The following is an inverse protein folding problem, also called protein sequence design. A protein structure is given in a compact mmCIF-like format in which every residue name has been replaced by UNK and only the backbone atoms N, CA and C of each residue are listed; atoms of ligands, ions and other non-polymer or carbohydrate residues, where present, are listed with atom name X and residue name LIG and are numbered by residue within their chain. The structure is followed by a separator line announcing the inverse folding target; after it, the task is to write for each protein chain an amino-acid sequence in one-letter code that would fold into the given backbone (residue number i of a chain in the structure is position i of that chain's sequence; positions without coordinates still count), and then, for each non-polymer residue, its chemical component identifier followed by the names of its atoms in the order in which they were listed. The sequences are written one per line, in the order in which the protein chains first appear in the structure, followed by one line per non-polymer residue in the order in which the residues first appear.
data_IF_702513325096
#
_entry.id   IF_702513325096
#
_cell.length_a   1.000
_cell.length_b   1.000
_cell.length_c   1.000
_cell.angle_alpha   90.00
_cell.angle_beta   90.00
_cell.angle_gamma   90.00
#
_symmetry.space_group_name_H-M   'P 1'
#
loop_
_entity.id
_entity.type
_entity.pdbx_description
1 polymer ?
#
# COMPACT_ATOMS: atom_id res chain seq x y z
N UNK A 1 20.61 14.79 -21.64
CA UNK A 1 20.02 14.89 -20.41
C UNK A 1 20.77 14.40 -19.37
N UNK A 2 20.74 15.37 -18.45
CA UNK A 2 21.66 15.64 -17.30
C UNK A 2 21.24 14.98 -16.11
N UNK A 3 22.34 14.03 -15.56
CA UNK A 3 21.81 13.48 -14.31
C UNK A 3 23.07 14.22 -13.19
N UNK A 4 22.92 14.40 -11.76
CA UNK A 4 23.45 14.74 -10.66
C UNK A 4 23.98 13.56 -9.99
N UNK A 5 25.28 13.98 -9.70
CA UNK A 5 26.22 13.33 -9.03
C UNK A 5 26.95 13.56 -7.90
N UNK A 6 26.21 12.63 -7.05
CA UNK A 6 26.93 12.62 -5.68
C UNK A 6 28.60 11.83 -5.46
N UNK A 7 29.16 12.15 -4.70
CA UNK A 7 30.11 11.40 -4.34
C UNK A 7 29.60 10.78 -2.70
N UNK A 8 29.28 9.44 -2.87
CA UNK A 8 29.20 8.87 -1.52
C UNK A 8 27.70 8.42 -1.70
N UNK A 9 27.24 7.32 -2.42
CA UNK A 9 25.92 5.93 -2.01
C UNK A 9 24.94 6.75 -1.21
N UNK A 10 24.46 7.38 -1.11
CA UNK A 10 23.78 8.17 0.18
C UNK A 10 22.43 8.73 -0.10
N UNK A 11 22.15 8.76 -1.56
CA UNK A 11 21.00 9.41 -1.93
C UNK A 11 19.96 7.95 -2.64
N UNK A 12 19.49 7.44 -2.07
CA UNK A 12 18.64 6.28 -3.80
C UNK A 12 16.88 7.35 -3.39
N UNK A 13 16.56 7.81 -4.24
CA UNK A 13 15.27 8.40 -4.64
C UNK A 13 13.70 6.96 -4.97
N UNK A 14 13.25 6.65 -3.99
CA UNK A 14 12.13 5.76 -4.31
C UNK A 14 11.00 5.88 -5.85
N UNK A 15 11.24 7.18 -5.72
CA UNK A 15 10.35 7.74 -7.42
C UNK A 15 11.03 8.61 -7.75
N UNK A 16 11.07 8.98 -9.31
CA UNK A 16 12.08 9.89 -9.91
C UNK A 16 10.65 11.08 -9.64
N UNK A 17 11.54 12.17 -9.13
CA UNK A 17 11.00 13.49 -8.86
C UNK A 17 11.18 14.13 -10.42
N UNK A 18 9.73 14.33 -10.48
CA UNK A 18 10.14 15.59 -11.88
C UNK A 18 10.30 17.28 -11.35
N UNK A 19 11.36 17.71 -11.43
CA UNK A 19 11.40 19.17 -11.36
C UNK A 19 11.23 19.89 -12.64
N UNK A 20 10.53 21.12 -12.50
CA UNK A 20 10.74 22.35 -13.35
C UNK A 20 12.39 22.93 -13.05
N UNK A 21 12.63 23.66 -14.56
CA UNK A 21 13.92 24.08 -14.73
C UNK A 21 14.53 25.23 -13.38
N UNK A 22 13.60 25.96 -12.69
CA UNK A 22 13.87 26.56 -11.81
C UNK A 22 14.35 25.27 -10.58
N UNK A 23 12.83 25.11 -10.32
CA UNK A 23 13.86 23.87 -9.23
C UNK A 23 14.75 22.82 -9.34
N UNK A 24 14.91 22.64 -10.54
CA UNK A 24 16.50 21.91 -10.74
C UNK A 24 17.39 22.94 -10.67
N UNK A 25 17.72 24.12 -10.47
CA UNK A 25 18.85 24.98 -10.50
C UNK A 25 19.07 25.57 -9.63
N UNK A 26 17.98 25.21 -8.63
CA UNK A 26 17.60 26.01 -7.14
C UNK A 26 18.12 24.44 -6.23
N UNK A 27 17.80 23.09 -6.65
CA UNK A 27 18.32 22.03 -6.02
C UNK A 27 19.66 21.78 -6.48
N UNK A 28 20.55 21.93 -7.10
CA UNK A 28 21.73 21.59 -8.09
C UNK A 28 22.71 22.51 -7.17
N UNK A 29 22.14 24.14 -6.81
CA UNK A 29 22.77 25.28 -6.38
C UNK A 29 22.98 24.50 -4.87
N UNK A 30 21.73 24.09 -3.81
CA UNK A 30 21.68 23.50 -2.29
C UNK A 30 22.47 21.90 -3.06
N UNK A 31 22.87 21.58 -3.54
CA UNK A 31 23.69 20.32 -3.70
C UNK A 31 24.86 20.53 -3.60
N UNK A 32 25.15 21.76 -3.97
CA UNK A 32 27.14 22.34 -4.66
C UNK A 32 27.00 22.66 -3.45
N UNK A 33 26.09 23.55 -2.22
CA UNK A 33 26.35 23.47 -1.12
C UNK A 33 27.12 22.64 0.42
N UNK A 34 26.36 21.61 0.12
CA UNK A 34 26.39 20.26 0.26
C UNK A 34 27.99 19.37 0.19
N UNK A 35 28.32 19.20 -1.60
CA UNK A 35 28.56 17.89 -2.09
C UNK A 35 29.69 18.83 -3.19
N UNK A 36 30.38 18.13 -3.24
CA UNK A 36 31.16 18.64 -4.81
C UNK A 36 30.86 17.83 -5.57
N UNK A 37 29.65 19.14 -6.37
CA UNK A 37 28.94 18.20 -7.87
C UNK A 37 29.31 18.78 -9.00
N UNK A 38 29.67 18.18 -10.23
CA UNK A 38 29.90 18.50 -11.57
C UNK A 38 28.65 17.91 -12.08
N UNK A 39 28.05 18.77 -13.44
CA UNK A 39 27.48 18.69 -14.42
C UNK A 39 27.86 18.06 -15.42
N UNK A 40 27.68 16.65 -15.68
CA UNK A 40 28.21 15.95 -16.98
C UNK A 40 27.33 16.12 -18.02
N UNK A 41 27.69 16.25 -19.49
CA UNK A 41 26.73 15.77 -20.54
C UNK A 41 26.87 14.44 -21.10
N UNK A 42 26.03 14.23 -20.72
CA UNK A 42 25.68 12.19 -21.69
C UNK A 42 25.26 12.09 -22.36
N UNK A 43 25.87 11.80 -23.74
CA UNK A 43 24.75 11.80 -25.21
C UNK A 43 24.41 10.17 -25.06
N UNK A 44 24.83 9.33 -24.33
CA UNK A 44 23.98 7.91 -23.55
C UNK A 44 24.00 7.68 -22.45
N UNK A 45 22.56 7.45 -22.26
CA UNK A 45 22.10 7.26 -20.66
C UNK A 45 22.85 5.68 -20.21
N UNK A 46 23.94 5.97 -19.13
CA UNK A 46 24.58 4.99 -18.74
C UNK A 46 23.53 4.33 -17.91
N UNK A 47 22.61 3.29 -18.68
CA UNK A 47 22.01 2.00 -17.61
C UNK A 47 22.78 1.21 -16.67
N UNK A 48 24.10 0.67 -17.44
CA UNK A 48 24.64 0.07 -16.33
C UNK A 48 25.23 1.27 -14.95
N UNK A 49 24.55 2.42 -14.60
CA UNK A 49 25.21 2.74 -13.44
C UNK A 49 23.83 2.47 -12.49
N UNK A 50 22.52 2.75 -13.05
CA UNK A 50 21.15 2.42 -12.45
C UNK A 50 21.70 0.50 -12.58
N UNK A 51 22.34 0.18 -11.07
CA UNK A 51 22.21 -0.95 -10.74
C UNK A 51 21.47 -1.84 -11.20
N UNK A 52 21.91 -3.04 -11.97
CA UNK A 52 20.94 -3.76 -12.65
C UNK A 52 19.79 -3.96 -12.50
N UNK A 53 18.74 -3.72 -12.72
CA UNK A 53 17.47 -3.53 -12.55
C UNK A 53 16.78 -2.85 -11.59
N UNK A 54 16.08 -2.24 -11.60
CA UNK A 54 14.38 -1.86 -10.57
C UNK A 54 13.95 -3.38 -10.08
N UNK A 55 14.45 -4.30 -9.96
CA UNK A 55 14.32 -4.83 -8.81
C UNK A 55 15.02 -4.94 -7.48
N UNK A 56 13.98 -4.56 -6.79
CA UNK A 56 13.81 -4.28 -5.24
C UNK A 56 13.73 -5.91 -5.27
N UNK A 57 15.06 -6.78 -4.83
CA UNK A 57 15.28 -8.07 -4.67
C UNK A 57 14.20 -8.33 -3.25
N UNK A 58 13.02 -8.90 -3.55
CA UNK A 58 12.07 -9.40 -2.01
C UNK A 58 13.33 -9.65 -1.00
N UNK A 59 13.11 -9.66 0.36
CA UNK A 59 13.39 -9.80 1.47
C UNK A 59 12.72 -11.40 1.92
N UNK A 60 13.92 -12.24 1.68
CA UNK A 60 13.92 -13.76 1.75
C UNK A 60 13.30 -13.89 3.62
N UNK A 61 13.04 -14.88 4.15
CA UNK A 61 12.70 -15.03 5.16
C UNK A 61 13.98 -15.04 6.10
N UNK A 62 15.11 -15.76 5.47
CA UNK A 62 16.80 -16.29 5.58
C UNK A 62 17.38 -14.47 5.83
N UNK A 63 17.24 -13.64 4.94
CA UNK A 63 17.43 -12.61 4.74
C UNK A 63 16.94 -11.93 6.18
N UNK A 64 15.86 -11.97 6.49
CA UNK A 64 15.30 -10.91 7.26
C UNK A 64 15.66 -11.73 8.69
N UNK A 65 15.84 -13.04 8.77
CA UNK A 65 16.07 -13.21 10.58
C UNK A 65 17.17 -12.70 10.77
N UNK A 66 18.56 -12.72 9.36
CA UNK A 66 19.93 -12.19 9.00
C UNK A 66 19.82 -10.74 9.83
N UNK A 67 18.78 -9.77 9.52
CA UNK A 67 18.70 -8.57 9.31
C UNK A 67 18.39 -8.77 11.43
N UNK A 68 17.25 -9.46 12.11
CA UNK A 68 17.02 -9.57 13.37
C UNK A 68 18.09 -9.37 14.41
N UNK A 69 19.70 -10.57 13.90
CA UNK A 69 20.93 -10.58 14.78
C UNK A 69 21.15 -9.50 15.15
N UNK A 70 20.70 -8.89 16.67
CA UNK A 70 21.00 -7.38 17.23
C UNK A 70 22.65 -7.23 17.46
N UNK A 71 23.25 -8.26 17.46
CA UNK A 71 24.98 -8.56 17.44
C UNK A 71 25.83 -7.77 16.20
N UNK A 72 25.46 -8.28 15.48
CA UNK A 72 25.81 -7.38 13.84
C UNK A 72 25.53 -6.15 13.15
N UNK A 73 26.38 -5.59 12.87
CA UNK A 73 26.26 -3.63 12.88
C UNK A 73 26.22 -3.95 11.37
N UNK A 74 25.28 -3.17 11.33
CA UNK A 74 24.74 -2.47 9.90
C UNK A 74 25.43 -2.78 8.69
N UNK A 75 26.79 -2.40 8.95
CA UNK A 75 27.86 -2.68 7.88
C UNK A 75 28.04 -4.21 7.44
N UNK A 76 28.37 -4.75 8.42
CA UNK A 76 28.60 -6.45 8.19
C UNK A 76 27.63 -6.72 7.61
N UNK A 77 25.89 -6.75 7.75
CA UNK A 77 24.85 -6.97 7.87
C UNK A 77 24.79 -6.22 6.12
N UNK A 78 25.14 -5.37 6.04
CA UNK A 78 24.94 -4.86 4.40
C UNK A 78 26.48 -5.49 3.30
N UNK A 79 27.36 -6.33 3.87
CA UNK A 79 28.41 -6.95 3.26
C UNK A 79 27.87 -8.29 2.54
N UNK A 80 27.29 -8.85 4.02
CA UNK A 80 26.80 -10.36 3.98
C UNK A 80 25.89 -10.55 2.83
N UNK A 81 24.75 -9.90 2.81
CA UNK A 81 23.76 -9.31 2.27
C UNK A 81 23.58 -8.95 0.76
N UNK A 82 24.35 -8.03 0.75
CA UNK A 82 25.05 -7.37 -0.50
C UNK A 82 23.94 -6.90 -0.99
N UNK A 83 23.42 -6.10 0.32
CA UNK A 83 22.27 -4.68 0.40
C UNK A 83 22.80 -3.62 0.65
N UNK A 84 22.12 -2.88 0.19
CA UNK A 84 22.55 -1.09 0.77
C UNK A 84 22.47 -1.62 1.91
N UNK A 85 23.14 0.03 2.60
CA UNK A 85 23.29 0.20 3.98
C UNK A 85 22.00 1.15 4.37
N UNK A 86 21.51 1.60 3.97
CA UNK A 86 19.62 2.35 3.65
C UNK A 86 18.64 1.03 3.56
N UNK A 87 18.64 0.48 3.12
CA UNK A 87 17.98 -0.71 2.62
C UNK A 87 17.35 -1.78 3.95
N UNK A 88 18.96 -1.84 4.58
CA UNK A 88 19.62 -2.77 5.96
C UNK A 88 18.60 -1.59 6.60
N UNK A 89 18.81 -0.79 7.43
CA UNK A 89 18.42 0.49 8.18
C UNK A 89 16.80 0.53 8.21
N UNK A 90 16.49 0.82 7.14
CA UNK A 90 14.92 1.18 7.22
C UNK A 90 14.22 -0.06 7.50
N UNK A 91 14.83 -1.81 6.97
CA UNK A 91 14.32 -2.90 7.04
C UNK A 91 14.70 -2.95 8.38
N UNK A 92 15.16 -3.06 9.46
CA UNK A 92 15.42 -3.21 10.48
C UNK A 92 14.34 -2.34 11.48
N UNK A 93 14.15 -1.31 11.01
CA UNK A 93 13.50 0.11 11.83
C UNK A 93 12.22 -0.57 12.23
N UNK A 94 11.55 -1.20 10.74
CA UNK A 94 10.50 -1.45 10.30
C UNK A 94 10.36 -2.98 11.05
N UNK A 95 10.95 -4.49 10.76
CA UNK A 95 10.84 -5.39 11.09
C UNK A 95 11.10 -5.82 12.46
N UNK A 96 12.04 -5.26 13.17
CA UNK A 96 12.29 -5.59 14.80
C UNK A 96 11.44 -5.35 15.36
N UNK A 97 10.27 -4.17 15.49
CA UNK A 97 9.41 -3.98 16.01
C UNK A 97 8.12 -4.74 16.12
N UNK A 98 8.08 -5.08 14.95
CA UNK A 98 6.77 -5.74 14.46
C UNK A 98 6.88 -7.76 14.98
N UNK A 99 8.07 -7.53 14.73
CA UNK A 99 8.63 -9.15 15.57
C UNK A 99 8.07 -9.50 16.53
N UNK A 100 8.73 -8.09 17.89
CA UNK A 100 8.54 -8.23 18.87
C UNK A 100 7.10 -8.63 19.50
N UNK A 101 6.24 -7.20 18.74
CA UNK A 101 5.29 -7.46 19.04
C UNK A 101 4.26 -8.58 18.33
N UNK A 102 4.56 -9.41 17.93
CA UNK A 102 4.18 -10.73 17.51
C UNK A 102 4.54 -11.93 18.65
N UNK A 103 5.69 -11.91 18.54
CA UNK A 103 6.55 -12.97 19.92
C UNK A 103 5.49 -12.64 20.74
N UNK A 104 5.35 -10.97 21.69
CA UNK A 104 4.33 -11.18 22.79
C UNK A 104 2.90 -11.33 22.31
N UNK A 105 2.16 -11.05 21.72
CA UNK A 105 0.94 -11.41 21.15
C UNK A 105 1.46 -13.15 20.94
N UNK A 106 1.94 -13.78 20.76
CA UNK A 106 1.76 -15.20 21.20
C UNK A 106 2.81 -16.03 21.94
N UNK A 107 3.02 -14.87 22.83
CA UNK A 107 3.82 -15.47 24.32
C UNK A 107 4.76 -16.47 24.11
N UNK A 108 5.50 -16.07 22.91
CA UNK A 108 7.19 -16.95 22.53
C UNK A 108 8.26 -15.79 23.26
N UNK A 109 9.31 -16.47 23.60
CA UNK A 109 10.68 -16.09 24.14
C UNK A 109 11.05 -15.87 22.94
N UNK A 110 11.68 -15.08 22.22
CA UNK A 110 12.27 -14.52 20.96
C UNK A 110 14.16 -15.10 21.56
N UNK A 111 14.41 -15.39 22.81
CA UNK A 111 15.92 -15.68 22.94
C UNK A 111 15.95 -16.92 22.72
N UNK A 112 15.03 -18.50 22.88
CA UNK A 112 14.99 -19.32 23.05
C UNK A 112 14.45 -20.01 21.70
N UNK A 113 13.71 -19.34 20.61
CA UNK A 113 13.48 -20.07 19.58
C UNK A 113 13.73 -19.87 18.32
N UNK A 114 13.80 -20.78 17.59
CA UNK A 114 14.63 -20.13 15.84
C UNK A 114 13.68 -19.12 15.32
N UNK A 115 14.61 -18.15 15.46
CA UNK A 115 14.07 -16.94 14.88
C UNK A 115 13.54 -17.22 13.58
N UNK A 116 14.26 -17.90 12.86
CA UNK A 116 13.69 -18.07 11.22
C UNK A 116 12.35 -18.40 10.82
N UNK A 117 12.19 -19.32 12.05
CA UNK A 117 10.67 -20.16 12.11
C UNK A 117 9.87 -18.85 12.90
N UNK A 118 9.74 -18.33 13.30
CA UNK A 118 9.10 -17.17 13.94
C UNK A 118 8.55 -15.86 13.17
N UNK A 119 9.44 -15.48 11.98
CA UNK A 119 9.76 -14.30 11.02
C UNK A 119 9.27 -15.01 9.90
N UNK A 120 9.16 -16.56 9.62
CA UNK A 120 8.08 -17.68 8.92
C UNK A 120 6.72 -17.13 8.82
N UNK A 121 6.35 -18.11 10.54
CA UNK A 121 5.27 -17.71 10.73
C UNK A 121 4.66 -16.14 10.47
N UNK A 122 5.59 -15.38 11.13
CA UNK A 122 5.04 -14.23 11.01
C UNK A 122 4.44 -13.43 9.63
N UNK A 123 5.50 -13.96 8.85
CA UNK A 123 5.29 -13.60 7.28
C UNK A 123 4.05 -14.53 6.73
N UNK A 124 3.93 -15.53 6.91
CA UNK A 124 2.28 -16.16 6.45
C UNK A 124 1.13 -15.57 6.74
N UNK A 125 0.85 -14.95 8.46
CA UNK A 125 -0.22 -14.78 8.76
C UNK A 125 -0.24 -13.67 8.33
N UNK A 126 0.55 -12.46 8.27
CA UNK A 126 0.62 -11.20 8.02
C UNK A 126 0.04 -11.26 6.44
N UNK A 127 0.29 -12.27 5.37
CA UNK A 127 -0.18 -12.29 3.87
C UNK A 127 -1.55 -12.63 4.24
N UNK A 128 -1.85 -13.15 5.23
CA UNK A 128 -3.39 -14.25 5.44
C UNK A 128 -4.33 -12.82 5.69
N UNK A 129 -3.80 -12.25 6.84
CA UNK A 129 -4.44 -10.99 6.98
C UNK A 129 -4.70 -10.32 6.15
N UNK A 130 -3.41 -9.84 4.95
CA UNK A 130 -3.75 -9.14 4.04
C UNK A 130 -4.69 -9.71 2.35
N UNK A 131 -4.87 -10.66 2.72
CA UNK A 131 -5.46 -11.57 1.93
C UNK A 131 -7.22 -11.18 1.92
N UNK A 132 -7.32 -11.25 3.47
CA UNK A 132 -8.67 -11.43 4.22
C UNK A 132 -9.45 -9.78 3.93
N UNK A 133 -8.14 -8.79 4.19
CA UNK A 133 -8.89 -7.36 4.17
C UNK A 133 -8.94 -7.51 2.89
N UNK A 134 -7.94 -7.77 1.79
CA UNK A 134 -8.19 -7.70 0.09
C UNK A 134 -10.13 -7.65 0.06
N UNK A 135 -10.03 -9.33 0.59
CA UNK A 135 -11.23 -10.42 0.09
C UNK A 135 -12.94 -9.23 0.67
N UNK A 136 -12.36 -8.55 1.98
CA UNK A 136 -13.82 -8.27 2.39
C UNK A 136 -14.03 -6.59 1.93
N UNK A 137 -12.77 -6.05 1.29
CA UNK A 137 -13.09 -4.79 0.65
C UNK A 137 -13.65 -5.08 -0.49
N UNK A 138 -13.41 -6.40 -1.15
CA UNK A 138 -14.01 -6.37 -3.03
C UNK A 138 -15.55 -6.65 -2.71
N UNK A 139 -15.51 -7.14 -1.34
CA UNK A 139 -17.26 -7.87 -0.79
C UNK A 139 -17.85 -6.48 -0.40
N UNK A 140 -17.45 -5.11 0.17
CA UNK A 140 -18.20 -4.12 0.83
C UNK A 140 -18.33 -3.47 -1.03
N UNK A 141 -17.12 -3.20 -1.95
CA UNK A 141 -17.35 -2.63 -3.30
C UNK A 141 -18.46 -3.02 -3.51
N UNK A 142 -18.53 -4.92 -3.73
CA UNK A 142 -20.18 -5.80 -4.18
C UNK A 142 -20.84 -5.23 -4.12
N UNK A 143 -21.32 -5.40 -2.49
CA UNK A 143 -22.64 -5.14 -2.14
C UNK A 143 -23.05 -3.44 -2.09
N UNK A 144 -21.75 -2.22 -2.20
CA UNK A 144 -21.86 -1.21 -2.16
C UNK A 144 -22.10 -1.22 -4.09
N UNK A 145 -21.93 -2.03 -4.60
CA UNK A 145 -22.16 -1.58 -6.34
C UNK A 145 -23.71 -2.03 -6.64
N UNK A 146 -24.06 -3.01 -5.81
CA UNK A 146 -25.48 -3.58 -5.85
C UNK A 146 -26.43 -2.98 -4.84
N UNK A 147 -26.07 -2.22 -3.65
CA UNK A 147 -27.29 -1.25 -3.53
C UNK A 147 -27.23 0.25 -3.96
N UNK A 148 -26.49 0.73 -5.12
CA UNK A 148 -26.38 1.61 -5.63
C UNK A 148 -27.48 1.13 -7.08
N UNK A 149 -26.92 0.33 -7.43
CA UNK A 149 -28.07 -0.10 -8.69
C UNK A 149 -29.16 -0.57 -8.11
N UNK A 150 -29.60 -1.08 -7.04
CA UNK A 150 -30.91 -1.78 -6.61
C UNK A 150 -31.62 0.12 -6.08
N UNK A 151 -30.39 1.05 -5.21
CA UNK A 151 -31.23 2.77 -5.42
C UNK A 151 -31.83 3.40 -6.70
N UNK A 152 -30.98 2.80 -8.01
CA UNK A 152 -31.90 3.53 -8.86
C UNK A 152 -32.09 2.70 -9.87
N UNK A 153 -32.92 1.41 -9.37
CA UNK A 153 -33.89 0.30 -9.59
C UNK A 153 -35.34 0.70 -9.14
N UNK A 154 -35.07 1.18 -7.75
CA UNK A 154 -36.09 1.52 -6.97
C UNK A 154 -36.80 3.09 -7.45
N UNK A 155 -36.14 3.81 -7.25
CA UNK A 155 -36.04 5.18 -7.60
C UNK A 155 -37.04 4.96 -9.80
N UNK A 156 -36.38 4.20 -10.28
CA UNK A 156 -37.44 4.02 -11.24
C UNK A 156 -39.16 2.80 -11.16
N UNK A 157 -39.20 2.38 -10.29
CA UNK A 157 -39.78 1.05 -10.05
C UNK A 157 -41.46 1.20 -9.31
N UNK A 158 -40.30 2.50 -8.12
CA UNK A 158 -42.08 3.06 -7.24
C UNK A 158 -42.92 4.08 -8.05
N UNK A 159 -42.56 4.99 -8.71
CA UNK A 159 -43.27 5.73 -10.24
C UNK A 159 -44.59 4.89 -10.73
N UNK A 160 -43.55 3.64 -11.17
CA UNK A 160 -44.43 2.78 -12.00
C UNK A 160 -45.40 1.89 -11.53
N UNK A 161 -45.37 1.61 -10.14
CA UNK A 161 -46.27 0.63 -9.32
C UNK A 161 -46.98 1.67 -8.77
N UNK A 162 -46.76 2.67 -8.27
CA UNK A 162 -47.88 3.92 -8.19
C UNK A 162 -49.20 4.22 -8.54
N UNK A 163 -48.27 4.46 -10.47
CA UNK A 163 -49.57 4.69 -11.08
C UNK A 163 -49.98 2.83 -11.41
N UNK A 164 -49.78 1.87 -11.29
CA UNK A 164 -50.34 0.86 -11.50
C UNK A 164 -51.82 0.66 -10.15
N UNK A 165 -51.26 0.97 -8.95
CA UNK A 165 -52.24 0.81 -7.57
C UNK A 165 -53.19 2.01 -7.86
N UNK A 166 -52.98 2.82 -8.34
CA UNK A 166 -53.95 4.20 -8.84
C UNK A 166 -54.80 3.86 -9.65
N UNK A 167 -54.51 2.91 -10.92
CA UNK A 167 -55.30 2.22 -11.60
C UNK A 167 -56.36 0.88 -11.30
N UNK A 168 -56.07 0.34 -10.07
CA UNK A 168 -56.13 -0.56 -9.47
C UNK A 168 -55.92 -2.13 -10.21
N UNK A 169 -54.56 -1.88 -10.74
CA UNK A 169 -54.24 -3.30 -11.33
C UNK A 169 -53.78 -4.87 -10.39
N UNK A 170 -54.54 -5.48 -10.62
CA UNK A 170 -54.72 -6.70 -9.65
C UNK A 170 -53.14 -7.34 -8.95
N UNK A 171 -52.69 -7.18 -8.35
CA UNK A 171 -51.09 -8.01 -7.82
C UNK A 171 -50.47 -6.79 -7.38
N UNK A 172 -50.66 -5.59 -7.18
CA UNK A 172 -50.12 -4.43 -6.86
C UNK A 172 -50.75 -3.77 -5.94
N UNK A 173 -50.11 -3.48 -4.48
CA UNK A 173 -50.86 -3.22 -3.34
C UNK A 173 -49.87 -1.86 -2.84
N UNK A 174 -51.17 -1.34 -1.93
CA UNK A 174 -50.10 -0.14 -0.83
C UNK A 174 -49.01 -0.20 -0.47
N UNK A 175 -49.11 -1.52 0.55
CA UNK A 175 -48.28 -2.21 1.33
C UNK A 175 -46.54 -2.36 0.77
N UNK A 176 -46.93 -3.07 -0.80
CA UNK A 176 -45.58 -2.89 -1.50
C UNK A 176 -44.68 -1.95 -1.90
N UNK A 177 -45.77 -0.59 -2.40
CA UNK A 177 -45.11 0.67 -2.14
C UNK A 177 -44.34 1.05 -1.23
N UNK A 178 -45.11 1.15 0.23
CA UNK A 178 -44.73 1.87 1.03
C UNK A 178 -43.47 0.75 1.45
N UNK A 179 -43.27 -0.70 1.62
CA UNK A 179 -41.98 -1.19 1.68
C UNK A 179 -40.77 -0.75 0.75
N UNK A 180 -40.87 -0.77 -0.59
CA UNK A 180 -40.12 -0.01 -1.50
C UNK A 180 -39.79 1.10 -0.95
N UNK A 181 -40.54 2.36 -0.73
CA UNK A 181 -40.32 3.55 -0.31
C UNK A 181 -39.45 3.56 1.08
N UNK A 182 -39.72 2.67 1.80
CA UNK A 182 -39.35 2.81 3.65
C UNK A 182 -37.40 2.32 2.94
N UNK A 183 -37.39 1.23 2.44
CA UNK A 183 -35.66 0.82 1.43
C UNK A 183 -35.08 1.51 0.68
N UNK A 184 -35.82 2.50 -0.07
CA UNK A 184 -35.48 4.01 -0.74
C UNK A 184 -34.87 4.65 0.10
N UNK A 185 -35.31 4.79 1.25
CA UNK A 185 -35.20 6.21 1.85
C UNK A 185 -33.91 5.37 3.20
N UNK A 186 -33.94 4.72 3.63
CA UNK A 186 -33.01 3.63 4.18
C UNK A 186 -31.69 3.91 3.07
N UNK A 187 -31.12 3.83 2.15
CA UNK A 187 -30.80 3.39 1.07
C UNK A 187 -30.09 5.29 0.65
N UNK A 188 -31.00 6.21 0.55
CA UNK A 188 -30.89 7.38 0.32
C UNK A 188 -30.20 8.20 1.59
N UNK A 189 -30.48 7.38 2.78
CA UNK A 189 -29.99 8.10 4.09
C UNK A 189 -28.62 7.54 4.22
N UNK A 190 -28.05 6.11 3.72
CA UNK A 190 -26.61 5.77 3.87
C UNK A 190 -25.86 6.49 2.60
N UNK A 191 -26.37 6.46 2.10
CA UNK A 191 -25.32 7.23 0.81
C UNK A 191 -25.33 8.99 1.10
N UNK A 192 -25.99 9.94 1.85
CA UNK A 192 -26.19 11.34 1.92
C UNK A 192 -25.47 11.84 2.18
N UNK A 193 -23.95 11.39 2.46
CA UNK A 193 -22.77 11.98 2.96
C UNK A 193 -22.00 11.72 2.14
N UNK A 194 -21.85 10.97 1.23
CA UNK A 194 -20.79 10.25 0.01
C UNK A 194 -21.04 10.77 -1.65
N UNK A 195 -22.16 11.75 -1.75
CA UNK A 195 -22.23 12.78 -2.69
C UNK A 195 -22.18 13.99 -2.48
#
# INVERSE_FOLDING_TARGET
MNILRGNNLNVDFQNPVKFNNKQKEEFLNFLKTLFYVELQNIKTFRTSRMGDKLFSKEWSSKELAYIFKIDESNEEVTKKLGRTWMSVVMRRGILIPMILQYASKKKVDIYKVNIEKLIEDFLKESKEIKLMNKLKRQEEKLIEKNEKQELVLLEGEIPKIERMVEQRIVGFTEESVKLKKERLKELKNKYKDKI
#
